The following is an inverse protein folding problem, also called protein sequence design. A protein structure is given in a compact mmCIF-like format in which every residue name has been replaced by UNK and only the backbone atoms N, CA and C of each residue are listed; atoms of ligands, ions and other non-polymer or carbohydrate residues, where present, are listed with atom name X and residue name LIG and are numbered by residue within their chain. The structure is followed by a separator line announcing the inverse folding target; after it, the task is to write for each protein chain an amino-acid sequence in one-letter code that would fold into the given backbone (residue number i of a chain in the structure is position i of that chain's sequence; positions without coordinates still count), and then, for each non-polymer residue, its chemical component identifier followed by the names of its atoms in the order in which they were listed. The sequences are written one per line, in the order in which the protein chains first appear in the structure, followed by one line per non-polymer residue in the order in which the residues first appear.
data_IF_845042835125
#
_entry.id   IF_845042835125
#
_cell.length_a   1.000
_cell.length_b   1.000
_cell.length_c   1.000
_cell.angle_alpha   90.00
_cell.angle_beta   90.00
_cell.angle_gamma   90.00
#
_symmetry.space_group_name_H-M   'P 1'
#
loop_
_entity.id
_entity.type
_entity.pdbx_description
1 polymer ?
#
# COMPACT_ATOMS: atom_id res chain seq x y z
N UNK A 1 -39.09 -6.87 -10.42
CA UNK A 1 -38.19 -7.49 -10.35
C UNK A 1 -37.53 -7.97 -8.94
N UNK A 2 -37.90 -8.74 -8.11
CA UNK A 2 -37.89 -8.64 -6.42
C UNK A 2 -35.77 -8.74 -6.52
N UNK A 3 -35.26 -7.21 -6.07
CA UNK A 3 -34.40 -7.39 -5.00
C UNK A 3 -34.32 -8.56 -4.00
N UNK A 4 -33.42 -9.65 -4.51
CA UNK A 4 -33.28 -10.75 -3.45
C UNK A 4 -32.01 -10.15 -2.68
N UNK A 5 -32.38 -9.26 -1.42
CA UNK A 5 -31.36 -8.96 -0.38
C UNK A 5 -30.74 -10.79 -0.07
N UNK A 6 -29.56 -10.78 -0.69
CA UNK A 6 -28.75 -11.89 0.07
C UNK A 6 -28.35 -11.71 1.40
N UNK A 7 -28.70 -11.95 2.70
CA UNK A 7 -27.96 -12.04 4.42
C UNK A 7 -26.66 -12.33 3.29
N UNK A 8 -25.60 -11.31 4.05
CA UNK A 8 -24.10 -11.39 4.04
C UNK A 8 -24.00 -12.54 5.08
N UNK A 9 -23.06 -13.63 4.74
CA UNK A 9 -22.75 -14.45 5.43
C UNK A 9 -21.35 -13.91 6.12
N UNK A 10 -21.30 -14.68 7.33
CA UNK A 10 -19.49 -14.00 7.62
C UNK A 10 -18.85 -15.02 6.95
N UNK A 11 -18.88 -16.55 6.36
CA UNK A 11 -18.13 -17.34 5.62
C UNK A 11 -17.86 -16.86 4.58
N UNK A 12 -18.29 -15.54 3.99
CA UNK A 12 -18.11 -14.59 2.87
C UNK A 12 -16.14 -14.18 3.14
N UNK A 13 -16.14 -14.19 5.00
CA UNK A 13 -14.47 -12.83 5.13
C UNK A 13 -13.89 -14.26 5.27
N UNK A 14 -13.74 -15.44 4.63
CA UNK A 14 -12.93 -16.41 5.23
C UNK A 14 -11.67 -16.57 4.61
N UNK A 15 -11.70 -16.12 3.38
CA UNK A 15 -10.51 -16.54 2.10
C UNK A 15 -9.58 -15.03 2.97
N UNK A 16 -10.60 -13.71 3.68
CA UNK A 16 -9.90 -12.74 4.09
C UNK A 16 -9.01 -13.10 5.59
N UNK A 17 -9.54 -14.04 6.33
CA UNK A 17 -9.29 -14.95 7.61
C UNK A 17 -7.94 -15.42 7.03
N UNK A 18 -7.77 -16.48 6.06
CA UNK A 18 -6.83 -17.31 5.85
C UNK A 18 -5.93 -16.78 5.54
N UNK A 19 -5.97 -15.49 4.57
CA UNK A 19 -5.29 -14.33 4.17
C UNK A 19 -4.07 -13.74 5.85
N UNK A 20 -5.04 -13.05 6.53
CA UNK A 20 -3.97 -12.88 7.68
C UNK A 20 -3.37 -13.98 8.35
N UNK A 21 -4.39 -14.82 8.71
CA UNK A 21 -3.94 -15.86 9.33
C UNK A 21 -2.19 -16.77 8.77
N UNK A 22 -2.38 -17.29 7.51
CA UNK A 22 -1.19 -17.66 7.37
C UNK A 22 -0.08 -16.62 6.99
N UNK A 23 -0.18 -15.02 6.47
CA UNK A 23 0.40 -14.18 6.57
C UNK A 23 1.12 -13.89 7.95
N UNK A 24 -0.01 -13.81 8.94
CA UNK A 24 0.91 -13.02 10.31
C UNK A 24 1.59 -14.41 10.95
N UNK A 25 0.84 -15.57 11.24
CA UNK A 25 1.54 -16.81 11.62
C UNK A 25 3.20 -17.01 11.05
N UNK A 26 3.13 -17.11 9.79
CA UNK A 26 4.34 -17.18 9.53
C UNK A 26 5.38 -16.31 9.45
N UNK A 27 4.72 -15.21 9.54
CA UNK A 27 5.82 -14.24 9.52
C UNK A 27 6.09 -13.77 10.92
N UNK A 28 5.44 -13.97 12.22
CA UNK A 28 5.95 -14.45 13.55
C UNK A 28 6.61 -15.93 13.50
N UNK A 29 6.68 -17.18 13.00
CA UNK A 29 7.09 -18.22 12.86
C UNK A 29 8.73 -17.76 12.63
N UNK A 30 8.79 -17.34 11.46
CA UNK A 30 10.01 -17.13 10.87
C UNK A 30 10.85 -15.85 11.03
N UNK A 31 9.87 -14.92 12.22
CA UNK A 31 10.71 -13.84 12.76
C UNK A 31 11.31 -12.64 11.79
N UNK A 32 10.52 -12.57 10.76
CA UNK A 32 10.97 -11.78 9.69
C UNK A 32 9.77 -12.00 8.79
N UNK A 33 9.58 -10.44 8.86
CA UNK A 33 8.23 -10.27 7.54
C UNK A 33 8.01 -10.36 6.12
N UNK A 34 9.66 -9.93 6.18
CA UNK A 34 10.37 -10.04 4.77
C UNK A 34 10.32 -11.37 4.05
N UNK A 35 10.86 -12.58 4.59
CA UNK A 35 10.61 -13.87 4.30
C UNK A 35 9.26 -14.79 3.57
N UNK A 36 8.52 -14.01 4.14
CA UNK A 36 6.90 -14.40 3.61
C UNK A 36 6.55 -13.11 2.01
N UNK A 37 6.87 -13.81 0.88
CA UNK A 37 6.12 -13.00 0.00
C UNK A 37 4.53 -12.69 0.31
N UNK A 38 4.26 -11.64 0.27
CA UNK A 38 2.55 -11.25 0.08
C UNK A 38 2.01 -11.90 -0.71
N UNK A 39 2.33 -11.67 -2.07
CA UNK A 39 2.35 -12.91 -3.09
C UNK A 39 1.61 -14.37 -2.60
N UNK A 40 2.06 -14.85 -2.54
CA UNK A 40 2.09 -16.28 -1.82
C UNK A 40 1.04 -15.97 -0.58
N UNK A 41 0.54 -15.20 -0.05
CA UNK A 41 -0.30 -15.70 1.31
C UNK A 41 -1.69 -15.02 0.09
N UNK A 42 -1.80 -14.32 -0.69
CA UNK A 42 -2.78 -13.89 -1.64
C UNK A 42 -3.28 -15.32 -2.46
N UNK A 43 -2.08 -15.63 -3.01
CA UNK A 43 -2.66 -17.04 -3.48
C UNK A 43 -3.40 -17.85 -3.16
N UNK A 44 -3.00 -18.55 -1.86
CA UNK A 44 -3.31 -19.58 -0.70
C UNK A 44 -4.62 -18.82 -0.57
N UNK A 45 -5.14 -17.70 -0.25
CA UNK A 45 -6.22 -16.86 -0.07
C UNK A 45 -7.47 -16.80 -1.16
N UNK A 46 -6.63 -16.93 -2.51
CA UNK A 46 -7.28 -16.97 -3.54
C UNK A 46 -7.77 -18.07 -4.09
N UNK A 47 -6.95 -19.46 -3.83
CA UNK A 47 -7.16 -20.64 -3.96
C UNK A 47 -8.52 -20.97 -3.08
N UNK A 48 -8.61 -20.95 -1.78
CA UNK A 48 -9.95 -20.60 -0.82
C UNK A 48 -11.09 -19.78 -1.07
N UNK A 49 -11.20 -18.71 -1.73
CA UNK A 49 -12.08 -18.02 -2.37
C UNK A 49 -12.66 -19.05 -3.52
N UNK A 50 -11.62 -19.57 -4.34
CA UNK A 50 -12.67 -20.08 -5.25
C UNK A 50 -13.30 -21.46 -4.89
N UNK A 51 -12.15 -22.24 -3.92
CA UNK A 51 -12.78 -23.40 -3.38
C UNK A 51 -14.23 -23.16 -2.69
N UNK A 52 -14.34 -22.35 -1.96
CA UNK A 52 -15.65 -22.03 -1.21
C UNK A 52 -16.98 -22.52 -2.07
N UNK A 53 -17.43 -21.90 -3.57
CA UNK A 53 -18.04 -21.57 -4.27
C UNK A 53 -18.61 -23.03 -4.83
N UNK A 54 -18.81 -24.14 -3.98
CA UNK A 54 -19.00 -25.80 -4.64
C UNK A 54 -20.01 -25.92 -5.54
N UNK A 55 -20.97 -25.22 -5.49
CA UNK A 55 -21.82 -25.42 -7.01
C UNK A 55 -21.58 -25.18 -8.10
N UNK A 56 -20.81 -23.85 -8.48
CA UNK A 56 -20.11 -23.11 -9.52
C UNK A 56 -19.85 -24.12 -10.26
N UNK A 57 -19.04 -23.58 -11.67
CA UNK A 57 -18.40 -24.35 -12.82
C UNK A 57 -16.69 -23.76 -12.13
N UNK A 58 -16.13 -24.39 -12.77
CA UNK A 58 -14.33 -23.34 -12.25
C UNK A 58 -13.95 -22.73 -13.32
N UNK A 59 -14.87 -22.21 -14.69
CA UNK A 59 -14.70 -21.29 -15.72
C UNK A 59 -15.78 -20.06 -14.72
N UNK A 60 -16.83 -20.15 -14.21
CA UNK A 60 -18.06 -19.60 -14.26
C UNK A 60 -17.62 -18.92 -12.39
N UNK A 61 -16.08 -19.31 -12.00
CA UNK A 61 -15.56 -19.04 -10.73
C UNK A 61 -14.59 -17.97 -11.06
N UNK A 62 -13.80 -18.47 -12.03
CA UNK A 62 -12.71 -17.64 -12.70
C UNK A 62 -13.38 -16.23 -13.11
N UNK A 63 -13.95 -15.99 -14.18
CA UNK A 63 -14.71 -15.26 -14.64
C UNK A 63 -15.32 -14.49 -13.42
N UNK A 64 -16.02 -14.78 -12.63
CA UNK A 64 -16.81 -13.43 -11.61
C UNK A 64 -14.93 -12.90 -10.74
N UNK A 65 -14.21 -13.93 -10.34
CA UNK A 65 -12.91 -13.34 -9.76
C UNK A 65 -12.19 -12.27 -11.03
N UNK A 66 -12.28 -12.92 -11.70
CA UNK A 66 -11.37 -11.60 -13.11
C UNK A 66 -12.16 -10.63 -13.05
N UNK A 67 -13.44 -10.58 -13.32
CA UNK A 67 -14.27 -9.33 -13.22
C UNK A 67 -14.45 -8.59 -12.02
N UNK A 68 -14.39 -9.30 -10.52
CA UNK A 68 -14.12 -8.18 -9.48
C UNK A 68 -12.96 -7.59 -9.76
N UNK A 69 -11.78 -8.74 -9.91
CA UNK A 69 -10.02 -8.16 -10.23
C UNK A 69 -10.26 -6.90 -11.06
N UNK A 70 -11.00 -6.64 -12.26
CA UNK A 70 -10.75 -5.61 -13.44
C UNK A 70 -11.71 -4.86 -12.76
N UNK A 71 -12.04 -4.39 -11.79
CA UNK A 71 -12.58 -3.12 -11.83
C UNK A 71 -11.44 -2.01 -12.08
N UNK A 72 -12.19 -1.31 -12.87
CA UNK A 72 -12.12 0.26 -13.12
C UNK A 72 -11.11 1.23 -12.30
N UNK A 73 -11.81 1.09 -10.67
CA UNK A 73 -11.03 1.72 -10.06
C UNK A 73 -9.79 1.10 -9.33
N UNK A 74 -9.64 -0.63 -9.87
CA UNK A 74 -8.35 -0.72 -9.36
C UNK A 74 -7.47 -1.30 -10.36
N UNK A 75 -8.03 -0.76 -11.35
CA UNK A 75 -6.98 -0.87 -12.56
C UNK A 75 -6.51 0.41 -12.61
N UNK A 76 -7.18 1.25 -12.68
CA UNK A 76 -6.66 2.81 -12.32
C UNK A 76 -5.54 3.14 -11.49
N UNK A 77 -5.87 2.60 -10.15
CA UNK A 77 -5.18 2.34 -9.13
C UNK A 77 -3.29 2.22 -9.65
N UNK A 78 -3.29 0.68 -10.62
CA UNK A 78 -2.48 0.07 -10.93
C UNK A 78 -1.81 1.21 -11.86
N UNK A 79 -2.05 1.67 -12.51
CA UNK A 79 -1.91 2.15 -13.85
C UNK A 79 -1.07 3.60 -13.16
N UNK A 80 -2.15 3.96 -12.04
CA UNK A 80 -1.23 5.78 -11.31
C UNK A 80 0.11 4.82 -10.71
N UNK A 81 -0.01 3.76 -9.78
CA UNK A 81 0.96 3.35 -8.98
C UNK A 81 2.38 2.84 -9.90
N UNK A 82 2.06 2.15 -11.04
CA UNK A 82 3.49 2.13 -11.77
C UNK A 82 3.99 3.39 -12.24
N UNK A 83 3.05 4.59 -13.08
CA UNK A 83 3.33 5.12 -13.46
C UNK A 83 4.31 6.20 -12.31
N UNK A 84 3.68 6.51 -11.21
CA UNK A 84 4.40 6.76 -9.99
C UNK A 84 6.08 5.79 -9.70
N UNK A 85 5.74 5.18 -9.23
CA UNK A 85 7.19 4.07 -8.99
C UNK A 85 8.36 4.57 -10.55
N UNK A 86 7.57 4.66 -11.71
CA UNK A 86 8.58 4.90 -12.38
C UNK A 86 9.28 6.11 -12.56
N UNK A 87 8.38 7.20 -12.56
CA UNK A 87 8.61 8.77 -11.96
C UNK A 87 9.27 8.59 -10.90
N UNK A 88 9.39 7.79 -9.91
CA UNK A 88 10.16 7.77 -8.50
C UNK A 88 11.57 7.58 -8.91
N UNK A 89 11.55 6.19 -9.79
CA UNK A 89 12.97 5.79 -10.00
C UNK A 89 13.62 6.63 -10.57
N UNK A 90 12.81 7.56 -11.67
CA UNK A 90 13.48 8.46 -12.48
C UNK A 90 14.05 9.63 -11.94
N UNK A 91 13.26 10.21 -11.24
CA UNK A 91 13.73 10.72 -10.24
C UNK A 91 15.09 10.48 -9.22
N UNK A 92 15.40 9.70 -8.91
CA UNK A 92 15.52 8.95 -8.32
C UNK A 92 16.97 8.97 -8.80
N UNK A 93 17.69 8.69 -10.32
CA UNK A 93 18.50 8.28 -11.21
C UNK A 93 18.89 9.59 -11.63
N UNK A 94 17.96 10.44 -11.50
CA UNK A 94 18.67 11.91 -12.13
C UNK A 94 19.08 12.74 -11.03
N UNK A 95 18.97 12.50 -9.80
CA UNK A 95 19.57 12.72 -8.46
C UNK A 95 18.63 14.35 -8.11
N UNK A 96 17.59 14.30 -8.37
CA UNK A 96 16.68 15.48 -8.18
C UNK A 96 16.34 14.64 -6.39
N UNK A 97 16.14 13.96 -6.08
CA UNK A 97 16.18 13.38 -4.47
C UNK A 97 16.89 14.15 -3.81
N UNK A 98 18.05 13.53 -4.07
CA UNK A 98 19.46 13.85 -3.36
C UNK A 98 19.64 15.18 -3.21
N UNK A 99 19.81 15.77 -4.42
CA UNK A 99 19.71 17.42 -4.55
C UNK A 99 18.34 18.34 -3.84
N UNK A 100 17.19 17.51 -3.50
CA UNK A 100 15.60 18.29 -2.78
C UNK A 100 16.55 17.99 -1.47
N UNK A 101 17.10 16.78 -0.65
CA UNK A 101 17.44 16.25 0.39
C UNK A 101 18.73 17.65 0.98
N UNK A 102 19.64 17.31 -0.04
CA UNK A 102 20.64 18.50 0.00
C UNK A 102 20.15 19.64 0.43
N UNK A 103 19.03 20.01 -0.19
CA UNK A 103 18.77 21.69 -0.12
C UNK A 103 17.67 21.81 1.17
N UNK A 104 17.63 20.87 1.47
CA UNK A 104 16.70 20.62 2.52
C UNK A 104 17.54 20.69 3.95
N UNK A 105 18.71 19.89 3.46
CA UNK A 105 19.15 19.72 4.85
C UNK A 105 20.32 20.89 5.05
N UNK A 106 20.52 22.46 4.30
CA UNK A 106 21.34 22.95 4.27
C UNK A 106 20.34 24.28 4.84
N UNK A 107 19.10 24.22 4.80
CA UNK A 107 18.22 25.09 4.98
C UNK A 107 17.83 24.96 6.51
N UNK A 108 17.23 23.33 6.71
CA UNK A 108 16.49 23.33 8.09
C UNK A 108 17.46 21.62 8.51
N UNK A 109 17.35 21.59 10.15
CA UNK A 109 18.16 20.99 10.76
C UNK A 109 17.66 19.35 10.67
N UNK A 110 18.12 18.16 10.67
CA UNK A 110 17.63 17.10 10.49
C UNK A 110 16.76 16.35 11.00
N UNK A 111 16.42 16.74 12.21
CA UNK A 111 15.04 16.18 12.94
C UNK A 111 14.02 16.79 12.41
N UNK A 112 14.03 18.60 12.23
CA UNK A 112 13.17 19.20 11.44
C UNK A 112 12.45 18.42 10.33
N UNK A 113 13.64 18.02 9.17
CA UNK A 113 13.12 17.04 8.15
C UNK A 113 12.14 16.04 8.53
N UNK A 114 12.37 14.97 8.66
CA UNK A 114 11.27 13.88 9.43
C UNK A 114 9.97 14.17 9.62
N UNK A 115 9.93 15.52 10.65
CA UNK A 115 8.51 16.54 10.65
C UNK A 115 7.93 16.78 9.82
N UNK A 116 8.66 17.37 8.67
CA UNK A 116 8.34 18.04 7.82
C UNK A 116 7.86 17.03 6.50
N UNK A 117 8.24 15.98 6.44
CA UNK A 117 7.41 14.78 5.18
C UNK A 117 6.41 14.80 5.98
N UNK A 118 6.38 14.47 7.53
CA UNK A 118 4.76 13.96 8.00
C UNK A 118 3.73 15.28 6.98
N UNK A 119 4.14 16.48 7.96
CA UNK A 119 3.34 17.46 7.50
C UNK A 119 2.83 17.17 5.83
N UNK A 120 3.89 16.85 5.10
CA UNK A 120 3.82 17.29 3.15
C UNK A 120 3.25 16.07 3.21
N UNK A 121 2.84 15.02 3.94
CA UNK A 121 2.19 13.91 3.96
C UNK A 121 0.87 13.96 4.33
N UNK A 122 0.60 14.72 5.02
CA UNK A 122 -0.93 15.11 5.69
C UNK A 122 -1.22 16.09 4.82
N UNK A 123 -0.44 17.20 3.96
CA UNK A 123 -1.40 18.25 3.08
C UNK A 123 -1.38 17.36 1.54
N UNK A 124 -0.56 16.51 0.90
CA UNK A 124 -0.88 15.74 -0.01
C UNK A 124 -2.24 14.80 0.09
N UNK A 125 -1.84 14.43 1.24
CA UNK A 125 -3.56 12.88 0.98
C UNK A 125 -4.39 13.46 1.27
N UNK A 126 -4.58 14.50 2.48
CA UNK A 126 -5.52 15.65 2.48
C UNK A 126 -6.14 16.35 0.94
N UNK A 127 -5.44 16.49 0.01
CA UNK A 127 -5.46 17.03 -1.55
C UNK A 127 -5.76 15.96 -2.36
N UNK A 128 -5.12 15.02 -2.33
CA UNK A 128 -4.87 13.82 -3.58
C UNK A 128 -6.81 13.10 -2.98
N UNK A 129 -6.49 12.80 -1.54
CA UNK A 129 -7.87 12.30 -1.14
C UNK A 129 -7.76 10.70 -1.19
N UNK A 130 -6.35 10.08 -0.99
CA UNK A 130 -5.90 8.81 -0.94
C UNK A 130 -4.68 8.62 -0.11
N UNK A 131 -4.54 7.74 1.24
CA UNK A 131 -3.46 7.46 1.53
C UNK A 131 -2.61 6.70 0.88
N UNK A 132 -2.69 5.77 0.05
CA UNK A 132 -1.51 4.48 -0.21
C UNK A 132 -0.81 5.34 -1.31
N UNK A 133 -1.61 6.47 -2.11
CA UNK A 133 -1.03 7.08 -3.05
C UNK A 133 -0.08 8.35 -3.16
N UNK A 134 -0.31 8.48 -1.81
CA UNK A 134 0.64 9.54 -1.03
C UNK A 134 1.80 8.48 -0.60
N UNK A 135 1.65 7.54 0.22
CA UNK A 135 2.86 6.48 0.81
C UNK A 135 3.28 6.30 -0.54
N UNK A 136 2.94 5.85 -1.54
CA UNK A 136 4.06 5.90 -3.15
C UNK A 136 5.27 6.98 -3.42
N UNK A 137 3.64 8.13 -3.33
CA UNK A 137 4.87 9.25 -3.89
C UNK A 137 5.94 9.91 -2.69
N UNK A 138 5.86 9.63 -1.65
CA UNK A 138 6.86 10.17 -0.30
C UNK A 138 7.64 8.93 -0.43
N UNK A 139 7.85 8.03 0.02
CA UNK A 139 8.15 7.07 0.36
C UNK A 139 9.89 7.14 -0.39
N UNK A 140 9.61 7.31 -1.79
CA UNK A 140 11.55 6.98 -2.05
C UNK A 140 12.06 8.84 -1.62
N UNK A 141 10.91 9.65 -1.54
CA UNK A 141 11.64 10.84 -0.74
C UNK A 141 12.50 10.49 0.64
N UNK A 142 11.54 10.12 1.69
CA UNK A 142 11.36 9.62 2.85
C UNK A 142 12.47 8.83 3.09
N UNK A 143 13.10 7.48 2.34
CA UNK A 143 14.51 6.98 1.90
C UNK A 143 15.72 7.67 1.85
N UNK A 144 15.37 8.35 0.65
CA UNK A 144 16.73 9.40 0.57
C UNK A 144 17.17 9.84 1.80
N UNK A 145 16.30 10.66 2.41
CA UNK A 145 16.33 11.28 3.49
C UNK A 145 16.87 10.79 4.92
N UNK A 146 16.24 9.39 5.00
CA UNK A 146 16.70 8.11 5.95
C UNK A 146 18.53 8.06 5.98
N UNK A 147 19.16 7.51 4.07
CA UNK A 147 20.17 7.26 4.34
C UNK A 147 21.13 8.38 4.27
N UNK A 148 20.98 9.72 3.76
CA UNK A 148 21.63 11.15 4.15
C UNK A 148 21.80 11.59 5.47
N UNK A 149 21.19 11.80 6.17
CA UNK A 149 20.91 11.75 7.49
C UNK A 149 21.38 10.69 8.53
N UNK A 150 21.46 9.76 8.27
CA UNK A 150 21.59 8.63 9.38
C UNK A 150 20.50 8.23 9.94
N UNK A 151 19.36 8.17 9.62
CA UNK A 151 18.21 8.40 10.63
C UNK A 151 17.81 6.81 10.14
N UNK A 152 17.09 6.57 11.27
CA UNK A 152 16.17 4.88 11.31
C UNK A 152 15.28 5.22 10.07
N UNK A 153 15.79 4.19 8.97
CA UNK A 153 14.73 4.24 7.88
C UNK A 153 13.30 3.71 8.23
N UNK A 154 12.56 3.06 9.31
CA UNK A 154 11.78 3.29 9.60
C UNK A 154 10.89 4.28 10.48
N UNK A 155 11.64 4.94 10.75
CA UNK A 155 11.15 6.54 11.62
C UNK A 155 10.61 7.31 10.22
N UNK A 156 11.42 7.43 9.43
CA UNK A 156 11.51 8.19 8.27
C UNK A 156 10.14 7.38 7.32
N UNK A 157 9.90 6.38 7.11
CA UNK A 157 8.68 5.99 6.23
C UNK A 157 7.47 5.39 7.69
N UNK A 158 7.92 5.47 8.81
CA UNK A 158 6.58 5.64 9.90
C UNK A 158 6.28 7.04 9.51
N UNK A 159 6.69 8.34 9.42
CA UNK A 159 6.22 9.21 9.30
C UNK A 159 5.65 9.67 8.11
N UNK A 160 5.66 8.71 6.98
CA UNK A 160 5.29 8.99 5.40
C UNK A 160 4.03 8.44 5.93
N UNK A 161 4.04 6.98 6.18
CA UNK A 161 2.61 6.72 6.75
C UNK A 161 1.46 7.02 7.47
N UNK A 162 2.57 7.81 8.56
CA UNK A 162 0.96 8.19 9.32
C UNK A 162 0.90 9.54 8.82
N UNK A 163 1.54 10.23 7.90
CA UNK A 163 1.48 11.55 7.24
C UNK A 163 -0.05 11.14 6.27
N UNK A 164 0.19 10.61 5.71
CA UNK A 164 -0.55 9.60 4.26
C UNK A 164 -1.65 9.25 5.25
N UNK A 165 -1.93 8.61 5.82
CA UNK A 165 -2.74 7.74 6.80
C UNK A 165 -4.25 9.30 7.79
N UNK A 166 -3.20 10.19 8.52
CA UNK A 166 -3.84 10.98 9.00
C UNK A 166 -4.48 12.36 8.11
N UNK A 167 -4.08 12.51 6.69
CA UNK A 167 -4.32 13.63 5.82
C UNK A 167 -5.93 12.26 5.03
N UNK A 168 -5.45 11.32 4.95
CA UNK A 168 -6.77 10.40 4.09
C UNK A 168 -8.23 10.49 5.41
N UNK A 169 -7.88 10.08 6.57
CA UNK A 169 -8.60 9.89 7.96
C UNK A 169 -9.63 12.04 8.22
N UNK A 170 -9.21 12.82 7.56
CA UNK A 170 -9.53 13.83 7.38
C UNK A 170 -10.04 14.45 6.07
N UNK A 171 -9.82 13.75 4.87
CA UNK A 171 -10.43 13.89 3.50
C UNK A 171 -11.92 13.39 3.26
N UNK A 172 -11.60 11.96 4.01
CA UNK A 172 -12.65 11.77 4.06
C UNK A 172 -13.81 11.30 5.07
#
# INVERSE_FOLDING_TARGET
MIINKRKGSPWALLPLAVFLVVYLVTSIVLGDFYKMPVSVAFLISSIVAICMNKNESISNKAEIFCKGAGNVNIILMCVIFILAGAFAQVAKEMGAVDSTVNLGLSILPSNILIAGIFIIGCFISLSIGTSVGTIVALAPMAVGIAEKTGSPMGLALGAVVSGAMFGDNLSQ
#
